data_IF_348053893597
#
_entry.id   IF_348053893597
#
_cell.length_a   1.000
_cell.length_b   1.000
_cell.length_c   1.000
_cell.angle_alpha   90.00
_cell.angle_beta   90.00
_cell.angle_gamma   90.00
#
_symmetry.space_group_name_H-M   'P 1'
#
loop_
_entity.id
_entity.type
_entity.pdbx_description
1 polymer ?
#
# COMPACT_ATOMS: atom_id res chain seq x y z
N UNK A 1 -4.10 17.63 6.56
CA UNK A 1 -4.83 18.43 5.02
C UNK A 1 -3.72 18.28 4.05
N UNK A 2 -4.23 17.67 2.61
CA UNK A 2 -3.38 17.69 1.53
C UNK A 2 -3.25 18.72 0.51
N UNK A 3 -2.04 18.89 -0.27
CA UNK A 3 -2.13 20.04 -1.14
C UNK A 3 -3.20 20.42 -1.58
N UNK A 4 -3.96 21.88 -1.68
CA UNK A 4 -5.37 22.20 -2.53
C UNK A 4 -5.39 22.02 -3.92
N UNK A 5 -4.12 22.16 -4.41
CA UNK A 5 -3.13 21.81 -6.10
C UNK A 5 -3.39 20.53 -6.22
N UNK A 6 -3.49 19.63 -5.67
CA UNK A 6 -3.75 18.34 -5.89
C UNK A 6 -4.69 17.89 -6.74
N UNK A 7 -4.81 16.89 -7.79
CA UNK A 7 -6.44 16.72 -8.34
C UNK A 7 -6.88 16.03 -7.17
N UNK A 8 -8.17 16.17 -7.65
CA UNK A 8 -9.65 15.43 -6.09
C UNK A 8 -9.05 14.54 -6.11
N UNK A 9 -9.16 13.15 -6.90
CA UNK A 9 -8.48 11.48 -6.81
C UNK A 9 -7.60 11.81 -6.30
N UNK A 10 -6.42 12.51 -6.62
CA UNK A 10 -5.07 12.33 -5.80
C UNK A 10 -5.54 12.44 -4.00
N UNK A 11 -5.82 13.67 -3.68
CA UNK A 11 -6.74 14.04 -2.37
C UNK A 11 -7.25 12.60 -1.52
N UNK A 12 -8.35 12.33 -2.52
CA UNK A 12 -8.79 11.36 -2.26
C UNK A 12 -8.30 9.85 -1.76
N UNK A 13 -7.24 9.71 -2.50
CA UNK A 13 -6.33 8.41 -2.28
C UNK A 13 -6.02 8.41 -1.24
N UNK A 14 -5.27 9.71 -0.85
CA UNK A 14 -4.27 10.04 0.37
C UNK A 14 -5.06 10.30 1.47
N UNK A 15 -6.79 10.48 1.77
CA UNK A 15 -7.19 10.47 2.97
C UNK A 15 -7.49 9.36 3.10
N UNK A 16 -7.82 8.23 2.05
CA UNK A 16 -8.79 7.63 2.72
C UNK A 16 -8.07 6.12 2.75
N UNK A 17 -6.39 6.15 2.47
CA UNK A 17 -5.08 5.71 2.64
C UNK A 17 -4.81 5.67 4.02
N UNK A 18 -4.66 7.43 4.31
CA UNK A 18 -4.05 7.81 5.79
C UNK A 18 -5.12 7.30 6.78
N UNK A 19 -6.35 7.09 6.43
CA UNK A 19 -7.52 6.29 7.63
C UNK A 19 -7.47 4.89 7.78
N UNK A 20 -7.04 4.57 6.68
CA UNK A 20 -7.23 3.13 6.45
C UNK A 20 -5.98 2.60 7.59
N UNK A 21 -4.52 3.38 7.18
CA UNK A 21 -3.54 2.95 7.66
C UNK A 21 -3.26 3.19 9.62
N UNK A 22 -4.09 4.34 9.63
CA UNK A 22 -4.33 5.07 11.03
C UNK A 22 -5.36 3.92 11.76
N UNK A 23 -6.48 3.23 11.33
CA UNK A 23 -7.47 2.44 11.90
C UNK A 23 -6.59 0.85 11.93
N UNK A 24 -5.40 0.74 11.17
CA UNK A 24 -4.70 -0.48 10.78
C UNK A 24 -4.13 -0.87 11.98
N UNK A 25 -3.29 0.28 12.28
CA UNK A 25 -2.00 0.97 13.00
C UNK A 25 -2.79 0.53 15.00
N UNK A 26 -4.35 0.66 15.46
CA UNK A 26 -4.75 0.38 16.27
C UNK A 26 -6.05 -0.86 16.63
N UNK A 27 -5.40 -1.54 15.83
CA UNK A 27 -6.59 -2.85 14.67
C UNK A 27 -8.24 -2.43 14.81
N UNK A 28 -8.06 -1.32 14.48
CA UNK A 28 -9.28 -0.79 14.65
C UNK A 28 -10.64 -1.48 13.14
N UNK A 29 -10.63 -2.72 13.47
CA UNK A 29 -11.60 -3.06 12.18
C UNK A 29 -12.53 -2.41 11.84
N UNK A 30 -13.35 -1.39 11.94
CA UNK A 30 -15.10 -1.20 11.55
C UNK A 30 -14.28 0.21 10.60
N UNK A 31 -13.15 0.50 11.72
CA UNK A 31 -12.91 1.78 10.56
C UNK A 31 -12.02 1.90 9.43
N UNK A 32 -10.92 0.75 9.85
CA UNK A 32 -10.50 -0.05 8.44
C UNK A 32 -11.01 -0.29 7.43
N UNK A 33 -12.17 -1.07 7.59
CA UNK A 33 -13.22 -1.44 6.35
C UNK A 33 -13.65 -0.41 6.30
N UNK A 34 -14.14 0.91 6.34
CA UNK A 34 -14.41 2.16 6.11
C UNK A 34 -14.03 3.28 5.32
N UNK A 35 -12.71 3.31 5.65
CA UNK A 35 -11.27 3.49 4.94
C UNK A 35 -11.38 3.09 3.30
N UNK A 36 -11.25 1.35 3.65
CA UNK A 36 -10.35 0.90 2.72
C UNK A 36 -11.72 0.77 0.95
N UNK A 37 -12.96 0.88 2.05
CA UNK A 37 -14.51 0.61 0.89
C UNK A 37 -14.70 2.14 0.28
N UNK A 38 -14.04 3.58 0.67
CA UNK A 38 -13.45 4.54 0.19
C UNK A 38 -12.75 4.50 -0.86
N UNK A 39 -11.82 3.37 -1.05
CA UNK A 39 -10.81 3.48 -2.08
C UNK A 39 -11.45 2.82 -3.25
N UNK A 40 -12.40 1.93 -2.73
CA UNK A 40 -12.53 1.12 -3.46
C UNK A 40 -13.56 2.00 -4.25
N UNK A 41 -13.99 2.78 -4.51
CA UNK A 41 -14.94 3.97 -5.18
C UNK A 41 -14.20 4.70 -6.06
N UNK A 42 -12.42 4.24 -6.05
CA UNK A 42 -11.61 5.37 -6.47
C UNK A 42 -10.66 4.31 -8.07
N UNK A 43 -10.28 4.84 -8.63
CA UNK A 43 -9.19 4.57 -10.03
C UNK A 43 -8.24 3.26 -8.82
N UNK A 44 -8.59 2.38 -9.09
CA UNK A 44 -7.94 0.87 -8.21
C UNK A 44 -6.38 0.78 -9.54
N UNK A 45 -6.17 0.89 -10.29
CA UNK A 45 -5.20 1.88 -10.56
C UNK A 45 -3.97 2.36 -10.53
N UNK A 46 -4.42 3.86 -10.33
CA UNK A 46 -3.77 4.80 -9.48
C UNK A 46 -3.78 4.38 -8.06
N UNK A 47 -4.56 3.76 -7.43
CA UNK A 47 -4.43 3.53 -5.75
C UNK A 47 -3.01 2.58 -5.52
N UNK A 48 -2.95 1.82 -6.50
CA UNK A 48 -2.32 0.75 -6.53
C UNK A 48 -0.94 1.10 -7.08
N UNK A 49 -0.78 2.37 -8.36
CA UNK A 49 0.40 2.72 -8.07
C UNK A 49 1.14 3.35 -7.15
N UNK A 50 -0.25 4.53 -6.32
CA UNK A 50 0.42 4.97 -5.39
C UNK A 50 0.57 4.48 -4.24
N UNK A 51 0.31 2.99 -3.48
CA UNK A 51 0.63 1.94 -2.60
C UNK A 51 1.22 1.59 -2.98
N UNK A 52 1.92 0.76 -4.24
CA UNK A 52 3.38 0.31 -4.63
C UNK A 52 4.58 0.90 -4.57
N UNK A 53 4.30 2.58 -4.64
CA UNK A 53 5.79 3.53 -4.60
C UNK A 53 5.45 3.79 -3.13
N UNK A 54 4.73 3.65 -2.20
CA UNK A 54 4.65 3.55 -1.24
C UNK A 54 5.81 2.61 -0.63
N UNK A 55 5.49 1.28 -0.97
CA UNK A 55 5.83 0.14 0.07
C UNK A 55 7.01 -0.09 -0.38
N UNK A 56 7.61 0.21 -1.86
CA UNK A 56 8.77 0.18 -2.64
C UNK A 56 9.39 1.35 -1.28
N UNK A 57 9.38 2.44 -1.71
CA UNK A 57 10.03 3.28 -0.60
C UNK A 57 10.44 3.31 0.63
N UNK A 58 9.20 3.06 1.43
CA UNK A 58 9.63 2.44 2.87
C UNK A 58 10.30 1.03 2.97
N UNK A 59 10.25 0.25 2.04
CA UNK A 59 11.02 -0.70 2.06
C UNK A 59 12.65 -0.35 2.04
N UNK A 60 13.15 0.48 0.86
CA UNK A 60 14.52 1.16 1.26
C UNK A 60 14.76 1.58 2.25
N UNK A 61 13.96 2.09 2.85
CA UNK A 61 14.12 3.15 3.94
C UNK A 61 14.44 2.09 5.47
N UNK A 62 14.06 1.35 5.34
CA UNK A 62 13.81 0.31 5.97
C UNK A 62 15.44 -0.84 6.34
N UNK A 63 15.75 -0.58 4.58
CA UNK A 63 17.09 -1.64 3.98
C UNK A 63 17.66 -0.91 3.15
N UNK A 64 18.49 0.03 3.90
CA UNK A 64 19.83 1.15 3.31
C UNK A 64 20.50 0.31 2.78
N UNK A 65 21.37 -0.88 3.38
CA UNK A 65 22.39 -1.92 2.84
C UNK A 65 21.61 -2.89 1.88
N UNK A 66 20.35 -2.86 1.41
CA UNK A 66 19.68 -3.79 0.54
C UNK A 66 18.37 -4.72 0.99
N UNK A 67 17.84 -5.06 -0.03
CA UNK A 67 16.43 -5.54 0.63
C UNK A 67 16.87 -7.19 -0.03
N UNK A 68 16.86 -8.11 0.93
CA UNK A 68 16.89 -9.45 0.62
C UNK A 68 15.23 -10.08 0.66
N UNK A 69 15.90 -11.73 0.27
CA UNK A 69 14.12 -12.54 0.53
C UNK A 69 13.78 -12.95 1.74
N UNK A 70 14.92 -12.71 2.71
CA UNK A 70 14.33 -12.93 4.55
C UNK A 70 14.14 -11.76 4.67
N UNK A 71 14.22 -10.57 4.22
CA UNK A 71 14.15 -9.26 4.91
C UNK A 71 12.47 -9.29 4.29
N UNK A 72 12.03 -9.76 3.39
CA UNK A 72 10.39 -9.54 2.46
C UNK A 72 9.70 -10.61 3.54
N UNK A 73 10.29 -11.88 3.45
CA UNK A 73 10.21 -13.01 4.14
C UNK A 73 9.87 -12.46 6.08
N UNK A 74 9.91 -11.35 6.50
CA UNK A 74 10.19 -10.74 7.73
C UNK A 74 8.90 -10.32 8.17
N UNK A 75 8.43 -9.33 6.87
CA UNK A 75 7.68 -8.54 6.64
C UNK A 75 6.67 -8.77 6.33
N UNK A 76 6.67 -10.50 5.71
CA UNK A 76 5.12 -11.08 4.99
C UNK A 76 4.40 -11.34 6.91
N UNK A 77 5.60 -12.17 7.60
CA UNK A 77 5.22 -13.12 8.64
C UNK A 77 4.41 -11.96 9.93
N UNK A 78 5.89 -10.95 9.94
CA UNK A 78 5.06 -9.25 11.13
C UNK A 78 3.70 -9.30 10.70
N UNK A 79 3.83 -9.02 9.72
CA UNK A 79 2.50 -8.27 8.67
C UNK A 79 1.06 -9.60 9.07
N UNK A 80 1.18 -10.70 8.58
CA UNK A 80 0.45 -11.25 8.73
C UNK A 80 0.18 -12.13 10.22
N UNK A 81 1.18 -11.78 11.61
CA UNK A 81 0.82 -12.35 12.39
C UNK A 81 0.11 -10.98 13.13
N UNK A 82 0.64 -10.19 13.15
CA UNK A 82 0.03 -8.67 13.23
C UNK A 82 -1.61 -8.54 12.93
N UNK A 83 -1.64 -8.92 12.06
CA UNK A 83 -3.30 -8.52 11.44
C UNK A 83 -4.63 -10.20 11.65
N UNK A 84 -3.82 -11.42 12.19
CA UNK A 84 -4.68 -12.08 11.94
C UNK A 84 -5.49 -12.78 13.01
N UNK A 85 -5.28 -11.43 14.10
CA UNK A 85 -6.37 -11.32 15.11
C UNK A 85 -8.01 -10.66 15.18
N UNK A 86 -7.74 -10.09 13.66
CA UNK A 86 -8.73 -8.79 13.53
C UNK A 86 -9.07 -8.59 12.71
N UNK A 87 -8.15 -9.03 11.60
CA UNK A 87 -8.87 -9.58 10.30
C UNK A 87 -9.33 -10.48 9.88
N UNK A 88 -10.75 -11.35 9.49
CA UNK A 88 -11.16 -12.68 9.52
C UNK A 88 -10.55 -13.25 8.29
N UNK A 89 -10.87 -12.25 7.34
CA UNK A 89 -10.55 -12.72 5.76
C UNK A 89 -9.32 -12.29 5.35
N UNK A 90 -8.14 -12.37 6.19
CA UNK A 90 -6.98 -11.84 5.89
C UNK A 90 -6.17 -13.44 4.76
N UNK A 91 -5.80 -12.97 3.71
CA UNK A 91 -5.20 -13.62 2.96
C UNK A 91 -3.90 -13.24 2.17
N UNK A 92 -2.92 -14.01 2.70
CA UNK A 92 -1.60 -14.11 2.74
C UNK A 92 -1.08 -13.76 1.37
N UNK A 93 -1.33 -14.93 0.03
CA UNK A 93 -1.23 -14.57 -1.14
C UNK A 93 -1.20 -13.20 -1.57
N UNK A 94 -2.07 -12.76 -1.34
CA UNK A 94 -2.47 -11.16 -1.42
C UNK A 94 -1.54 -10.32 -1.08
N UNK A 95 -0.90 -10.94 0.54
CA UNK A 95 0.05 -9.97 1.02
C UNK A 95 1.06 -10.18 -0.14
N UNK A 96 1.24 -11.36 -0.34
CA UNK A 96 2.95 -11.77 -1.52
C UNK A 96 2.54 -11.15 -2.70
N UNK A 97 1.72 -10.70 -3.00
CA UNK A 97 1.62 -10.28 -4.72
C UNK A 97 1.59 -8.12 -4.42
N UNK A 98 1.50 -8.02 -3.34
CA UNK A 98 1.45 -6.34 -2.98
C UNK A 98 2.72 -6.42 -2.57
N UNK A 99 3.87 -7.19 -2.24
CA UNK A 99 5.45 -7.21 -1.81
C UNK A 99 6.05 -7.04 -3.16
N UNK A 100 5.74 -8.15 -4.21
CA UNK A 100 6.52 -8.65 -5.32
C UNK A 100 5.76 -7.51 -6.32
N UNK A 101 4.52 -7.01 -6.30
CA UNK A 101 4.04 -6.15 -7.23
C UNK A 101 4.85 -4.51 -6.91
N UNK A 102 5.17 -4.33 -5.71
CA UNK A 102 5.89 -3.25 -5.46
C UNK A 102 7.70 -3.48 -6.05
N UNK A 103 7.78 -4.68 -5.82
CA UNK A 103 9.48 -4.57 -6.49
C UNK A 103 9.17 -4.74 -7.60
N UNK A 104 8.54 -5.05 -8.67
CA UNK A 104 8.49 -5.45 -10.39
C UNK A 104 9.02 -6.37 -10.14
N UNK A 105 8.63 -7.59 -9.62
CA UNK A 105 9.05 -8.67 -9.81
C UNK A 105 7.57 -9.71 -10.10
N UNK A 106 6.41 -8.89 -10.13
CA UNK A 106 5.24 -9.67 -10.90
C UNK A 106 5.04 -9.24 -12.41
N UNK A 107 4.95 -10.48 -13.06
CA UNK A 107 4.66 -10.69 -14.86
C UNK A 107 3.19 -10.76 -15.21
N UNK A 108 2.56 -9.32 -15.78
CA UNK A 108 1.14 -9.08 -16.29
C UNK A 108 0.99 -10.24 -17.01
N UNK A 109 1.32 -11.22 -17.48
CA UNK A 109 1.09 -12.21 -18.45
C UNK A 109 0.95 -13.56 -17.60
N UNK A 110 1.34 -13.62 -16.05
CA UNK A 110 1.27 -15.00 -14.94
C UNK A 110 -0.36 -15.29 -14.57
N UNK A 111 -0.80 -16.35 -15.14
CA UNK A 111 -1.94 -17.10 -14.77
C UNK A 111 -2.49 -16.53 -13.43
N UNK A 112 -1.35 -16.63 -12.07
CA UNK A 112 -1.48 -16.74 -10.81
C UNK A 112 -2.01 -14.91 -10.60
N UNK A 113 -2.03 -14.00 -11.13
CA UNK A 113 -1.85 -12.82 -10.68
C UNK A 113 -3.76 -12.26 -10.16
N UNK A 114 -3.72 -11.81 -8.45
CA UNK A 114 -5.04 -11.82 -8.29
C UNK A 114 -5.77 -11.00 -8.77
N UNK A 115 -7.11 -11.21 -9.72
CA UNK A 115 -8.01 -10.99 -10.29
C UNK A 115 -9.25 -9.98 -9.44
N UNK A 116 -9.11 -9.65 -8.02
CA UNK A 116 -9.75 -8.91 -7.16
C UNK A 116 -8.92 -7.63 -6.83
N UNK A 117 -8.71 -6.64 -7.96
CA UNK A 117 -7.66 -5.44 -7.39
C UNK A 117 -8.12 -5.11 -5.96
N UNK A 118 -9.47 -4.65 -5.68
CA UNK A 118 -9.45 -4.65 -4.73
C UNK A 118 -9.05 -5.22 -3.23
N UNK A 119 -9.51 -6.73 -3.38
CA UNK A 119 -8.50 -7.55 -2.24
C UNK A 119 -7.17 -6.90 -2.24
N UNK A 120 -6.37 -6.65 -3.42
CA UNK A 120 -4.69 -6.41 -3.26
C UNK A 120 -5.05 -5.18 -2.81
N UNK A 121 -5.46 -4.16 -2.98
CA UNK A 121 -5.66 -2.75 -2.28
C UNK A 121 -5.63 -2.38 -0.87
N UNK A 122 -6.54 -3.55 -0.43
CA UNK A 122 -7.00 -3.63 1.07
C UNK A 122 -5.80 -4.16 1.60
N UNK A 123 -5.12 -5.33 1.11
CA UNK A 123 -3.77 -5.56 2.13
C UNK A 123 -2.63 -5.11 1.56
N UNK A 124 -2.67 -4.60 0.49
CA UNK A 124 -1.47 -3.10 0.89
C UNK A 124 -1.66 -2.19 2.17
N UNK A 125 -3.35 -2.44 2.06
CA UNK A 125 -2.81 -0.92 3.12
C UNK A 125 -2.62 -1.66 4.68
N UNK A 126 -2.80 -3.18 5.03
CA UNK A 126 -1.84 -4.04 6.13
C UNK A 126 -0.65 -4.00 5.85
N UNK A 127 -0.13 -4.19 4.72
CA UNK A 127 1.40 -4.07 4.83
C UNK A 127 2.31 -2.71 4.99
N UNK A 128 1.01 -1.24 4.27
CA UNK A 128 1.45 -0.09 4.79
C UNK A 128 1.71 0.06 5.83
N UNK A 129 0.69 -0.50 6.77
CA UNK A 129 0.22 -0.11 8.27
C UNK A 129 1.79 -0.52 8.94
N UNK A 130 1.89 -1.80 8.69
CA UNK A 130 3.25 -2.74 9.22
C UNK A 130 4.59 -1.88 8.94
N UNK A 131 4.58 -1.51 7.95
CA UNK A 131 6.28 -1.08 7.47
C UNK A 131 6.21 0.33 7.60
N UNK A 132 4.56 1.05 8.44
CA UNK A 132 5.09 2.23 8.79
C UNK A 132 5.27 2.19 9.79
N UNK A 133 4.55 0.77 10.58
CA UNK A 133 5.09 1.29 12.51
C UNK A 133 6.60 0.63 12.63
N UNK A 134 6.77 -0.19 11.50
CA UNK A 134 8.25 -0.92 11.75
C UNK A 134 9.53 0.76 11.65
N UNK A 135 8.95 1.61 10.74
CA UNK A 135 9.72 2.35 10.57
C UNK A 135 9.85 3.73 11.16
N UNK A 136 8.81 3.13 12.26
CA UNK A 136 8.10 4.29 13.24
C UNK A 136 8.02 6.15 12.83
N UNK A 137 7.24 5.96 11.53
CA UNK A 137 6.64 7.24 10.57
C UNK A 137 5.42 7.29 10.36
N UNK A 138 5.01 8.40 9.78
CA UNK A 138 3.50 9.12 9.74
C UNK A 138 3.32 8.61 8.12
N UNK A 139 2.15 8.35 7.34
CA UNK A 139 2.42 7.91 6.53
C UNK A 139 2.08 9.01 5.18
N UNK A 140 2.19 10.63 6.04
CA UNK A 140 1.94 11.89 5.15
C UNK A 140 2.98 12.26 4.43
N UNK A 141 4.15 11.73 5.04
CA UNK A 141 5.41 11.90 4.07
C UNK A 141 5.26 11.29 2.84
N UNK A 142 5.43 9.42 3.04
CA UNK A 142 5.27 9.01 2.26
C UNK A 142 4.41 9.26 1.04
N UNK A 143 3.31 9.36 1.13
CA UNK A 143 1.66 9.89 0.63
C UNK A 143 2.24 11.13 -0.45
N UNK A 144 2.96 11.52 0.11
CA UNK A 144 3.24 12.76 -0.74
C UNK A 144 4.11 12.78 -2.14
N UNK A 145 5.49 11.76 -1.10
CA UNK A 145 6.47 11.45 -2.60
C UNK A 145 6.00 10.84 -3.52
N UNK A 146 5.26 9.53 -3.27
CA UNK A 146 4.03 8.32 -4.03
C UNK A 146 3.63 8.84 -4.76
N UNK A 147 2.58 10.39 -4.73
CA UNK A 147 1.93 11.18 -5.49
C UNK A 147 2.77 11.79 -6.12
N UNK A 148 3.68 12.37 -5.76
CA UNK A 148 4.49 13.28 -6.47
C UNK A 148 5.40 12.37 -7.67
N UNK A 149 5.56 10.98 -7.47
CA UNK A 149 6.28 10.50 -8.42
C UNK A 149 5.04 9.36 -9.25
N UNK A 150 4.24 9.36 -8.97
CA UNK A 150 3.47 8.89 -9.74
C UNK A 150 3.05 9.73 -11.01
N UNK A 151 2.18 11.26 -10.46
CA UNK A 151 2.62 12.34 -11.24
C UNK A 151 3.56 12.46 -12.31
N UNK A 152 4.64 12.05 -11.80
CA UNK A 152 5.95 12.47 -12.37
C UNK A 152 6.03 11.53 -13.88
N UNK A 153 5.72 9.97 -12.96
CA UNK A 153 5.95 9.12 -14.33
C UNK A 153 4.59 9.45 -15.56
N UNK A 154 3.45 9.48 -15.05
CA UNK A 154 2.56 10.07 -16.11
C UNK A 154 2.74 10.81 -16.90
N UNK A 155 3.38 11.86 -16.67
CA UNK A 155 3.55 13.32 -17.72
C UNK A 155 4.69 12.85 -18.47
N UNK A 156 5.38 12.10 -18.42
CA UNK A 156 6.45 11.11 -19.30
C UNK A 156 6.15 10.17 -20.15
N UNK A 157 4.72 9.47 -19.77
CA UNK A 157 4.40 8.63 -20.72
C UNK A 157 3.55 9.30 -21.77
N UNK A 158 3.33 10.65 -21.94
CA UNK A 158 2.68 11.15 -22.51
C UNK A 158 3.66 12.31 -23.73
N UNK A 159 3.90 11.47 -24.84
CA UNK A 159 4.48 12.19 -26.12
C UNK A 159 3.94 13.12 -26.96
#
# INVERSE_FOLDING_TARGET
MWPAEWPRAARDIASATDEAVTAARVPDREAFEEAAEKLRRLDLEQVRAVHSAMVRELLEDLHPDGLTGESVQAVLERCARGTTAWVSDLQVPLLVAVLTGALGLTDPDEENIPRDRFAVARHALLVLADLLSAAKAPAAGYLRRAIGEVARAETVEMP
#
